data_IF_457142899988
#
_entry.id   IF_457142899988
#
_cell.length_a   1.000
_cell.length_b   1.000
_cell.length_c   1.000
_cell.angle_alpha   90.00
_cell.angle_beta   90.00
_cell.angle_gamma   90.00
#
_symmetry.space_group_name_H-M   'P 1'
#
loop_
_entity.id
_entity.type
_entity.pdbx_description
1 polymer ?
#
# COMPACT_ATOMS: atom_id res chain seq x y z
N UNK A 1 -19.61 -11.04 3.65
CA UNK A 1 -18.24 -10.51 4.09
C UNK A 1 -17.36 -9.59 3.01
N UNK A 2 -16.79 -10.58 2.76
CA UNK A 2 -15.33 -10.33 1.60
C UNK A 2 -15.82 -9.67 -0.07
N UNK A 3 -17.29 -10.19 -0.23
CA UNK A 3 -17.47 -9.38 -1.32
C UNK A 3 -18.46 -8.05 -1.25
N UNK A 4 -18.22 -7.81 0.17
CA UNK A 4 -19.11 -6.16 0.46
C UNK A 4 -18.11 -4.93 -0.07
N UNK A 5 -19.08 -4.53 -1.16
CA UNK A 5 -18.50 -3.43 -1.76
C UNK A 5 -17.58 -2.27 -0.86
N UNK A 6 -18.06 -2.05 -0.02
CA UNK A 6 -16.82 -1.19 1.30
C UNK A 6 -15.31 -2.02 1.54
N UNK A 7 -15.61 -3.43 2.04
CA UNK A 7 -14.65 -4.63 1.87
C UNK A 7 -13.49 -4.16 0.37
N UNK A 8 -14.32 -4.67 -0.31
CA UNK A 8 -13.86 -4.48 -2.27
C UNK A 8 -13.27 -3.15 -2.10
N UNK A 9 -13.93 -1.64 -2.07
CA UNK A 9 -13.11 -0.26 -1.80
C UNK A 9 -12.09 0.23 -1.10
N UNK A 10 -12.03 -0.91 -0.18
CA UNK A 10 -11.07 -0.59 0.73
C UNK A 10 -10.21 -1.37 0.65
N UNK A 11 -9.85 -2.59 -0.09
CA UNK A 11 -9.04 -3.54 -0.17
C UNK A 11 -7.86 -3.27 -1.87
N UNK A 12 -8.93 -2.42 -2.57
CA UNK A 12 -8.62 -1.81 -3.95
C UNK A 12 -7.59 -0.32 -3.53
N UNK A 13 -8.67 0.34 -3.01
CA UNK A 13 -8.23 1.92 -2.93
C UNK A 13 -7.19 1.84 -2.16
N UNK A 14 -6.68 1.01 -1.05
CA UNK A 14 -5.66 1.13 -0.03
C UNK A 14 -4.49 0.75 -1.20
N UNK A 15 -4.43 -0.83 -1.49
CA UNK A 15 -3.44 -1.07 -2.44
C UNK A 15 -2.98 -0.33 -3.83
N UNK A 16 -4.18 -0.18 -4.36
CA UNK A 16 -3.53 0.77 -5.62
C UNK A 16 -3.24 2.43 -5.13
N UNK A 17 -3.86 2.60 -4.03
CA UNK A 17 -3.48 4.55 -3.66
C UNK A 17 -2.13 4.34 -2.85
N UNK A 18 -1.83 3.51 -2.68
CA UNK A 18 -0.31 3.11 -1.90
C UNK A 18 0.55 3.02 -2.96
N UNK A 19 0.90 2.63 -3.77
CA UNK A 19 1.44 1.85 -4.87
C UNK A 19 1.85 3.09 -5.83
N UNK A 20 0.25 4.01 -6.54
CA UNK A 20 0.42 4.48 -7.24
C UNK A 20 0.93 5.89 -6.54
N UNK A 21 0.00 5.98 -5.39
CA UNK A 21 0.82 7.52 -4.55
C UNK A 21 1.79 7.74 -4.09
N UNK A 22 2.43 6.57 -3.77
CA UNK A 22 4.44 6.37 -3.59
C UNK A 22 5.01 6.99 -4.52
N UNK A 23 4.80 6.10 -5.62
CA UNK A 23 5.45 6.06 -7.12
C UNK A 23 4.88 7.35 -7.40
N UNK A 24 4.21 8.16 -7.54
CA UNK A 24 3.61 9.17 -8.28
C UNK A 24 4.28 10.38 -7.34
N UNK A 25 4.54 10.15 -5.89
CA UNK A 25 4.60 11.51 -5.70
C UNK A 25 6.48 11.19 -5.76
N UNK A 26 6.65 10.32 -5.60
CA UNK A 26 8.27 10.11 -5.78
C UNK A 26 8.72 10.53 -6.61
N UNK A 27 8.52 10.23 -8.01
CA UNK A 27 8.31 10.28 -9.81
C UNK A 27 8.78 12.28 -9.19
N UNK A 28 7.46 12.63 -8.87
CA UNK A 28 7.10 14.39 -8.97
C UNK A 28 8.43 14.90 -8.01
N UNK A 29 8.40 14.54 -6.79
CA UNK A 29 9.72 14.72 -6.42
C UNK A 29 11.38 14.89 -7.10
N UNK A 30 11.39 13.95 -7.79
CA UNK A 30 12.60 14.05 -8.37
C UNK A 30 12.45 14.72 -9.43
N UNK A 31 11.64 15.08 -10.43
CA UNK A 31 11.50 16.04 -11.63
C UNK A 31 11.60 17.60 -11.31
N UNK A 32 10.86 17.78 -9.81
CA UNK A 32 11.24 19.17 -9.51
C UNK A 32 12.15 19.42 -8.75
N UNK A 33 13.27 18.16 -8.40
CA UNK A 33 14.42 18.93 -7.72
C UNK A 33 14.73 18.64 -6.34
N UNK A 34 13.72 18.14 -5.66
CA UNK A 34 13.85 18.16 -4.13
C UNK A 34 14.60 16.57 -3.80
N UNK A 35 14.08 15.88 -4.68
CA UNK A 35 14.89 14.47 -4.40
C UNK A 35 16.03 13.94 -5.57
N UNK A 36 16.84 12.63 -5.68
CA UNK A 36 17.75 12.73 -6.03
C UNK A 36 18.08 10.97 -6.21
N UNK A 37 17.41 10.21 -7.58
CA UNK A 37 17.05 8.93 -7.55
C UNK A 37 18.93 8.25 -7.82
N UNK A 38 18.93 7.45 -6.71
CA UNK A 38 20.47 6.71 -7.50
C UNK A 38 20.09 5.65 -8.43
N UNK A 39 21.35 5.80 -9.47
CA UNK A 39 20.97 4.89 -10.82
C UNK A 39 20.89 3.88 -10.57
N UNK A 40 21.37 2.96 -9.50
CA UNK A 40 20.80 1.64 -8.65
C UNK A 40 19.57 1.44 -8.42
N UNK A 41 18.90 2.34 -8.10
CA UNK A 41 17.32 2.64 -7.75
C UNK A 41 16.38 2.06 -8.73
N UNK A 42 15.76 1.21 -9.14
CA UNK A 42 14.73 1.19 -10.18
C UNK A 42 13.27 1.88 -9.83
N UNK A 43 12.29 2.93 -10.77
CA UNK A 43 11.06 3.09 -10.67
C UNK A 43 10.31 1.63 -9.87
N UNK A 44 10.49 0.65 -10.19
CA UNK A 44 9.54 -0.68 -10.24
C UNK A 44 10.31 -1.12 -8.71
N UNK A 45 11.27 -1.05 -7.86
CA UNK A 45 11.31 -0.76 -6.28
C UNK A 45 10.80 0.27 -5.30
N UNK A 46 10.65 1.44 -6.29
CA UNK A 46 9.86 2.34 -5.51
C UNK A 46 8.34 1.66 -5.00
N UNK A 47 8.20 1.35 -6.49
CA UNK A 47 6.77 0.63 -6.31
C UNK A 47 6.42 -0.66 -5.32
N UNK A 48 7.13 -0.98 -5.45
CA UNK A 48 7.69 -2.34 -4.67
C UNK A 48 7.65 -1.73 -3.53
N UNK A 49 8.20 -0.95 -2.57
CA UNK A 49 8.55 -0.04 -1.81
C UNK A 49 7.05 0.37 -1.01
N UNK A 50 6.35 1.06 -1.96
CA UNK A 50 5.08 1.21 -2.37
C UNK A 50 4.01 0.51 -1.50
N UNK A 51 4.02 -0.26 -2.15
CA UNK A 51 3.43 -1.85 -2.11
C UNK A 51 3.02 -2.14 -0.54
N UNK A 52 4.63 -2.41 -0.13
CA UNK A 52 4.91 -2.80 1.25
C UNK A 52 4.38 -1.94 2.32
N UNK A 53 4.39 -0.50 1.88
CA UNK A 53 3.63 0.85 2.88
C UNK A 53 2.31 0.65 2.83
N UNK A 54 1.77 -0.57 2.02
CA UNK A 54 0.20 -0.68 2.38
C UNK A 54 -0.11 -1.83 3.36
N UNK A 55 0.97 -2.07 4.63
CA UNK A 55 0.79 -3.10 5.88
C UNK A 55 0.38 -2.74 6.72
N UNK A 56 0.51 -1.23 7.36
CA UNK A 56 0.48 -1.05 8.51
C UNK A 56 -1.08 -1.16 8.78
N UNK A 57 -1.64 -1.87 10.02
CA UNK A 57 -2.69 -1.78 10.48
C UNK A 57 -3.60 -1.25 11.64
N UNK A 58 -2.02 -1.07 12.59
CA UNK A 58 -2.61 -0.37 13.68
C UNK A 58 -3.40 1.34 13.75
N UNK A 59 -2.99 1.62 13.10
CA UNK A 59 -3.21 3.52 12.58
C UNK A 59 -5.09 2.94 11.70
N UNK A 60 -4.25 2.10 10.80
CA UNK A 60 -6.15 1.88 9.89
C UNK A 60 -6.94 1.52 11.04
N UNK A 61 -6.78 0.57 11.73
CA UNK A 61 -8.04 -0.19 12.71
C UNK A 61 -8.73 0.92 13.34
N UNK A 62 -7.27 1.96 14.21
CA UNK A 62 -7.67 3.37 14.91
C UNK A 62 -8.92 4.04 13.95
N UNK A 63 -8.46 4.24 12.93
CA UNK A 63 -9.34 4.90 12.21
C UNK A 63 -10.27 4.64 11.69
N UNK A 64 -10.59 2.91 11.33
CA UNK A 64 -11.92 2.08 10.96
C UNK A 64 -12.94 2.58 12.09
N UNK A 65 -11.96 2.61 13.34
CA UNK A 65 -12.95 2.61 14.71
C UNK A 65 -13.89 3.86 14.77
N UNK A 66 -12.74 5.05 14.58
CA UNK A 66 -13.55 6.50 14.09
C UNK A 66 -14.65 6.37 13.22
N UNK A 67 -13.95 5.70 12.24
CA UNK A 67 -15.02 6.11 10.83
C UNK A 67 -16.53 5.63 10.77
N UNK A 68 -16.55 4.24 11.73
CA UNK A 68 -17.69 3.36 11.19
C UNK A 68 -18.52 3.62 12.75
N UNK A 69 -19.81 3.67 12.89
CA UNK A 69 -20.04 3.61 14.16
C UNK A 69 -21.63 2.29 13.86
N UNK A 70 -21.62 1.77 12.54
CA UNK A 70 -22.00 0.40 12.23
C UNK A 70 -21.20 -0.76 12.55
N UNK A 71 -21.27 -1.38 13.92
CA UNK A 71 -21.03 -2.37 14.17
C UNK A 71 -20.71 -3.82 13.13
N UNK A 72 -21.55 -3.86 12.20
CA UNK A 72 -21.46 -5.01 10.82
C UNK A 72 -20.69 -4.75 9.87
N UNK A 73 -20.51 -2.87 9.60
CA UNK A 73 -19.46 -2.31 8.61
C UNK A 73 -18.51 -2.38 9.11
N UNK A 74 -18.11 -1.94 10.58
CA UNK A 74 -16.75 -1.80 10.71
C UNK A 74 -16.33 -3.46 10.85
N UNK A 75 -16.74 -4.50 10.98
CA UNK A 75 -16.23 -5.82 10.90
C UNK A 75 -15.58 -6.21 9.71
N UNK A 76 -16.20 -6.08 8.52
CA UNK A 76 -15.87 -5.93 7.04
C UNK A 76 -14.67 -5.30 6.79
N UNK A 77 -14.50 -4.26 7.60
CA UNK A 77 -13.59 -3.30 7.13
C UNK A 77 -12.22 -3.76 8.07
N UNK A 78 -12.59 -4.17 8.98
CA UNK A 78 -11.30 -5.24 9.69
C UNK A 78 -10.90 -6.07 9.38
N UNK A 79 -11.76 -7.08 8.29
CA UNK A 79 -11.44 -8.40 7.57
C UNK A 79 -10.61 -7.45 6.33
N UNK A 80 -11.16 -6.73 5.79
CA UNK A 80 -10.73 -5.66 4.55
C UNK A 80 -9.38 -5.45 4.67
N UNK A 81 -9.13 -4.80 5.85
CA UNK A 81 -7.79 -4.41 6.28
C UNK A 81 -6.45 -5.37 6.25
N UNK A 82 -6.84 -6.56 6.68
CA UNK A 82 -6.19 -7.75 7.13
C UNK A 82 -5.75 -8.27 5.91
N UNK A 83 -7.04 -8.69 4.99
CA UNK A 83 -6.75 -9.17 3.85
C UNK A 83 -5.55 -7.92 2.94
N UNK A 84 -6.12 -6.83 2.92
CA UNK A 84 -4.98 -5.79 1.83
C UNK A 84 -4.32 -5.81 2.63
N UNK A 85 -3.71 -5.77 3.60
CA UNK A 85 -1.83 -5.85 4.40
C UNK A 85 -1.46 -7.10 3.91
N UNK A 86 -1.98 -8.30 4.23
CA UNK A 86 -1.65 -9.75 3.80
C UNK A 86 -1.17 -9.26 1.87
N UNK A 87 -1.93 -9.24 1.05
CA UNK A 87 -2.24 -8.99 -0.36
C UNK A 87 -0.76 -7.52 -0.59
N UNK A 88 -0.95 -6.56 0.55
CA UNK A 88 0.10 -5.69 0.33
C UNK A 88 1.56 -6.13 0.33
N UNK A 89 1.94 -6.51 1.17
CA UNK A 89 3.19 -7.53 1.82
C UNK A 89 3.63 -8.17 0.79
N UNK A 90 2.89 -9.40 0.30
CA UNK A 90 3.18 -10.26 -0.52
C UNK A 90 3.58 -9.54 -1.72
N UNK A 91 2.52 -8.94 -2.43
CA UNK A 91 2.77 -8.05 -3.65
C UNK A 91 4.08 -7.12 -3.45
N UNK A 92 4.44 -6.43 -2.72
CA UNK A 92 5.80 -5.52 -2.08
C UNK A 92 6.72 -6.22 -1.85
N UNK A 93 6.98 -7.35 -1.21
CA UNK A 93 7.90 -8.71 -1.21
C UNK A 93 8.19 -9.11 -2.46
N UNK A 94 7.17 -9.52 -3.48
CA UNK A 94 7.39 -10.21 -4.93
C UNK A 94 8.24 -9.24 -5.89
N UNK A 95 7.45 -8.04 -5.89
CA UNK A 95 8.34 -6.92 -6.45
C UNK A 95 10.04 -6.65 -6.16
N UNK A 96 10.07 -6.47 -4.87
CA UNK A 96 11.17 -6.47 -4.02
C UNK A 96 11.93 -7.54 -4.43
N UNK A 97 12.20 -8.57 -4.30
CA UNK A 97 12.39 -9.72 -4.31
C UNK A 97 12.94 -10.14 -6.09
N UNK A 98 12.10 -9.31 -7.05
CA UNK A 98 12.71 -10.03 -8.40
C UNK A 98 13.15 -8.66 -8.95
N UNK A 99 13.21 -7.24 -8.16
CA UNK A 99 13.98 -6.41 -8.21
C UNK A 99 15.05 -5.98 -7.94
N UNK A 100 15.35 -6.75 -6.88
CA UNK A 100 16.21 -6.20 -5.94
C UNK A 100 17.39 -6.00 -6.12
N UNK A 101 18.09 -4.91 -6.29
CA UNK A 101 19.69 -4.61 -6.74
C UNK A 101 20.14 -5.62 -6.09
N UNK A 102 21.10 -5.99 -6.89
CA UNK A 102 22.38 -6.79 -6.60
C UNK A 102 23.48 -5.45 -6.12
N UNK A 103 23.47 -5.20 -4.97
CA UNK A 103 24.73 -4.25 -4.56
C UNK A 103 25.62 -5.29 -4.74
N UNK A 104 26.52 -5.13 -5.64
CA UNK A 104 27.74 -5.51 -6.48
C UNK A 104 28.52 -4.37 -5.67
#
# INVERSE_FOLDING_TARGET
MITSPIALGLIVGRILGKIVGITLFAWLAIKIGIASKPESLSFKEIAGAGALAGMGLTVSLFIADLAFTDTHQLDQVKVGLIISAIISSLLGLTILRRYSVAQD
#
